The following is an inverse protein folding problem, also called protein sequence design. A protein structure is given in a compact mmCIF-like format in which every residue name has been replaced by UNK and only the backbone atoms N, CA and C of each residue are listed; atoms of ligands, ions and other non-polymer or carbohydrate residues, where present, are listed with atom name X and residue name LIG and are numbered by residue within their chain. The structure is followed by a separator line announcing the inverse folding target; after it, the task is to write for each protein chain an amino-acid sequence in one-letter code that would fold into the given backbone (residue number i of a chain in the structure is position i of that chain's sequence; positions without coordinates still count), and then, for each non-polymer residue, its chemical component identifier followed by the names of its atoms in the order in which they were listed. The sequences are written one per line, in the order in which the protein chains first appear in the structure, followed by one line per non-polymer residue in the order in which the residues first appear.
data_IF_701350544240
#
_entry.id   IF_701350544240
#
_cell.length_a   1.000
_cell.length_b   1.000
_cell.length_c   1.000
_cell.angle_alpha   90.00
_cell.angle_beta   90.00
_cell.angle_gamma   90.00
#
_symmetry.space_group_name_H-M   'P 1'
#
loop_
_entity.id
_entity.type
_entity.pdbx_description
1 polymer ?
#
# COMPACT_ATOMS: atom_id res chain seq x y z
N UNK A 1 -4.07 13.77 -13.51
CA UNK A 1 -3.47 12.44 -14.10
C UNK A 1 -4.10 10.82 -13.71
N UNK A 2 -4.33 10.86 -12.57
CA UNK A 2 -5.60 9.48 -12.01
C UNK A 2 -6.20 9.04 -13.50
N UNK A 3 -6.16 7.72 -13.76
CA UNK A 3 -6.43 6.51 -14.79
C UNK A 3 -7.65 5.76 -14.16
N UNK A 4 -8.15 4.97 -14.70
CA UNK A 4 -9.17 3.74 -14.65
C UNK A 4 -8.44 2.73 -14.30
N UNK A 5 -7.29 2.68 -14.96
CA UNK A 5 -5.96 1.39 -14.80
C UNK A 5 -5.12 1.76 -13.72
N UNK A 6 -4.96 2.66 -12.94
CA UNK A 6 -4.14 3.09 -12.09
C UNK A 6 -3.16 4.39 -12.56
N UNK A 7 -1.97 4.70 -11.31
CA UNK A 7 -1.19 5.00 -11.54
C UNK A 7 0.26 4.79 -11.33
N UNK A 8 1.21 5.80 -11.82
CA UNK A 8 2.36 4.82 -11.31
C UNK A 8 3.48 6.46 -11.03
N UNK A 9 4.41 6.00 -10.21
CA UNK A 9 5.65 7.47 -10.37
C UNK A 9 5.50 7.92 -11.27
N UNK A 10 5.84 8.78 -12.66
CA UNK A 10 5.69 9.23 -13.59
C UNK A 10 3.58 9.46 -14.19
N UNK A 11 3.69 10.75 -14.59
CA UNK A 11 2.34 11.17 -15.43
C UNK A 11 2.32 10.41 -16.70
N UNK A 12 0.97 10.65 -17.25
CA UNK A 12 0.94 10.09 -18.72
C UNK A 12 2.03 8.61 -19.10
N UNK A 13 2.00 7.83 -18.23
CA UNK A 13 2.62 6.40 -18.31
C UNK A 13 1.14 5.01 -18.74
N UNK A 14 2.56 4.49 -19.45
CA UNK A 14 1.40 3.24 -19.91
C UNK A 14 1.24 1.36 -18.87
N UNK A 15 2.48 1.87 -18.26
CA UNK A 15 2.81 1.21 -16.71
C UNK A 15 2.02 1.80 -15.95
N UNK A 16 1.85 0.89 -14.76
CA UNK A 16 0.81 0.63 -13.47
C UNK A 16 1.14 0.23 -12.28
N UNK A 17 1.86 0.46 -11.08
CA UNK A 17 1.94 -0.17 -10.11
C UNK A 17 0.78 -0.29 -9.46
N UNK A 18 0.87 -1.07 -8.80
CA UNK A 18 -0.29 -0.74 -7.41
C UNK A 18 0.18 0.04 -5.93
N UNK A 19 1.37 0.61 -5.85
CA UNK A 19 2.15 0.90 -4.47
C UNK A 19 1.75 2.39 -4.72
N UNK A 20 1.58 3.13 -6.18
CA UNK A 20 1.14 4.59 -6.29
C UNK A 20 -0.44 4.54 -6.32
N UNK A 21 -0.57 3.57 -6.79
CA UNK A 21 -2.59 3.23 -7.44
C UNK A 21 -2.95 3.16 -5.96
N UNK A 22 -2.22 2.57 -5.48
CA UNK A 22 -2.97 2.26 -3.59
C UNK A 22 -3.10 3.45 -3.10
N UNK A 23 -2.00 4.63 -2.85
CA UNK A 23 -1.65 5.65 -2.32
C UNK A 23 -2.33 6.44 -3.02
N UNK A 24 -2.65 6.67 -4.53
CA UNK A 24 -3.35 7.70 -4.93
C UNK A 24 -4.55 7.51 -4.44
N UNK A 25 -5.61 6.32 -4.55
CA UNK A 25 -6.48 6.00 -4.63
C UNK A 25 -7.17 6.44 -2.98
N UNK A 26 -6.53 5.72 -1.88
CA UNK A 26 -6.62 6.41 -0.96
C UNK A 26 -7.15 7.85 -0.33
N UNK A 27 -5.69 8.76 -1.11
CA UNK A 27 -5.58 10.42 -0.67
C UNK A 27 -6.94 10.16 -1.37
N UNK A 28 -7.22 10.42 -2.71
CA UNK A 28 -8.48 10.90 -3.59
C UNK A 28 -9.85 11.01 -2.65
N UNK A 29 -9.78 9.06 -2.41
CA UNK A 29 -10.75 9.21 -1.71
C UNK A 29 -11.21 9.99 -0.34
N UNK A 30 -9.97 9.67 0.50
CA UNK A 30 -10.24 10.41 1.80
C UNK A 30 -10.57 11.94 2.00
N UNK A 31 -9.75 12.65 0.65
CA UNK A 31 -10.26 14.05 0.48
C UNK A 31 -11.88 14.47 -0.76
N UNK A 32 -12.57 13.29 -0.87
CA UNK A 32 -14.03 13.24 -1.34
C UNK A 32 -13.74 13.57 -3.09
N UNK A 33 -12.84 12.88 -3.70
CA UNK A 33 -12.71 12.46 -4.89
C UNK A 33 -13.63 11.40 -5.18
N UNK A 34 -13.91 11.28 -6.30
CA UNK A 34 -14.78 10.28 -6.99
C UNK A 34 -13.54 9.41 -7.75
N UNK A 35 -13.23 8.25 -7.04
CA UNK A 35 -12.49 6.88 -7.45
C UNK A 35 -12.81 5.58 -7.08
N UNK A 36 -13.29 5.12 -8.40
CA UNK A 36 -14.03 3.23 -8.71
C UNK A 36 -12.67 2.50 -8.22
N UNK A 37 -12.95 1.70 -7.12
CA UNK A 37 -12.00 0.83 -6.56
C UNK A 37 -11.69 -0.62 -7.49
N UNK A 38 -12.42 -0.55 -9.36
CA UNK A 38 -11.78 -1.46 -10.28
C UNK A 38 -10.87 -1.00 -10.61
N UNK A 39 -9.97 0.17 -10.34
CA UNK A 39 -9.11 0.68 -10.92
C UNK A 39 -7.87 -1.11 -9.89
N UNK A 40 -8.24 -1.58 -9.02
CA UNK A 40 -7.58 -2.86 -8.42
C UNK A 40 -7.40 -3.90 -9.22
N UNK A 41 -8.81 -4.17 -9.94
CA UNK A 41 -8.65 -5.36 -10.88
C UNK A 41 -7.31 -5.55 -11.83
N UNK A 42 -6.74 -4.74 -11.90
CA UNK A 42 -5.51 -4.64 -13.08
C UNK A 42 -4.55 -5.21 -12.22
N UNK A 43 -4.23 -5.47 -10.87
CA UNK A 43 -3.17 -5.42 -10.61
C UNK A 43 -3.86 -6.80 -9.61
N UNK A 44 -5.03 -7.56 -9.40
CA UNK A 44 -5.42 -9.09 -9.16
C UNK A 44 -5.38 -9.89 -10.29
N UNK A 45 -5.09 -11.29 -9.91
CA UNK A 45 -4.73 -12.35 -10.66
C UNK A 45 -4.98 -13.81 -9.36
N UNK A 46 -6.09 -14.34 -10.06
CA UNK A 46 -6.58 -15.60 -9.18
C UNK A 46 -5.95 -15.74 -7.46
N UNK A 47 -7.17 -14.44 -6.79
CA UNK A 47 -7.33 -13.83 -5.70
C UNK A 47 -6.37 -13.25 -5.13
N UNK A 48 -5.52 -13.19 -5.94
CA UNK A 48 -3.99 -12.31 -5.37
C UNK A 48 -3.45 -11.08 -5.86
N UNK A 49 -2.80 -10.17 -5.56
CA UNK A 49 -2.55 -8.94 -5.66
C UNK A 49 -1.01 -8.92 -5.95
N UNK A 50 -0.27 -7.86 -7.39
CA UNK A 50 1.05 -7.67 -7.43
C UNK A 50 1.02 -6.30 -7.50
N UNK A 51 2.32 -5.94 -7.70
CA UNK A 51 2.84 -5.08 -7.82
C UNK A 51 2.78 -3.96 -9.01
N UNK A 52 2.92 -5.17 -9.77
CA UNK A 52 2.76 -4.74 -11.71
C UNK A 52 2.08 -5.54 -12.73
N UNK A 53 1.44 -5.76 -12.78
CA UNK A 53 0.16 -6.24 -13.55
C UNK A 53 0.70 -7.86 -14.80
N UNK A 54 0.51 -8.36 -14.48
CA UNK A 54 1.42 -9.72 -15.46
C UNK A 54 3.09 -10.17 -14.39
N UNK A 55 3.28 -9.44 -13.88
CA UNK A 55 4.24 -9.75 -12.64
C UNK A 55 3.90 -10.64 -11.81
N UNK A 56 5.09 -11.11 -10.80
CA UNK A 56 4.79 -12.00 -9.84
C UNK A 56 5.67 -10.96 -8.37
N UNK A 57 5.66 -9.76 -8.72
CA UNK A 57 6.38 -9.01 -7.74
C UNK A 57 5.39 -8.41 -6.64
N UNK A 58 5.51 -8.91 -5.11
CA UNK A 58 4.96 -8.56 -4.46
C UNK A 58 6.32 -7.85 -3.15
N UNK A 59 5.61 -6.48 -3.00
CA UNK A 59 6.85 -5.54 -2.53
C UNK A 59 5.82 -5.14 -1.23
N UNK A 60 6.46 -5.09 0.32
CA UNK A 60 6.36 -5.03 1.48
C UNK A 60 5.15 -3.73 1.34
N UNK A 61 5.77 -2.81 0.82
CA UNK A 61 5.51 -1.13 0.79
C UNK A 61 4.15 -1.13 -0.14
N UNK A 62 3.97 -1.56 -0.98
CA UNK A 62 2.93 -1.90 -2.06
C UNK A 62 1.79 -2.55 -1.53
N UNK A 63 1.93 -4.04 -0.46
CA UNK A 63 1.29 -4.34 -0.07
C UNK A 63 0.58 -3.82 0.86
N UNK A 64 1.37 -3.41 1.99
CA UNK A 64 0.97 -2.33 2.95
C UNK A 64 0.02 -1.12 2.08
N UNK A 65 0.02 0.09 1.68
CA UNK A 65 0.00 0.19 1.10
C UNK A 65 -1.80 0.43 0.08
N UNK A 66 -1.76 -0.79 -0.36
CA UNK A 66 -3.33 -1.72 -0.82
C UNK A 66 -3.84 -2.19 0.85
N UNK A 67 -3.23 -2.65 1.79
CA UNK A 67 -3.95 -2.45 2.88
C UNK A 67 -4.78 -1.55 3.53
N UNK A 68 -3.79 -0.59 3.95
CA UNK A 68 -4.12 0.77 3.85
C UNK A 68 -5.42 1.30 3.22
N UNK A 69 -5.55 1.15 1.83
CA UNK A 69 -6.45 1.33 0.66
C UNK A 69 -7.87 0.82 0.66
N UNK A 70 -7.39 -0.55 0.62
CA UNK A 70 -8.30 -1.34 1.32
C UNK A 70 -9.54 -1.05 2.52
N UNK A 71 -9.29 -0.24 3.49
CA UNK A 71 -9.70 -0.11 4.67
C UNK A 71 -10.71 1.28 4.79
N UNK A 72 -10.50 2.00 3.32
CA UNK A 72 -11.45 2.95 2.64
C UNK A 72 -12.81 2.36 1.46
N UNK A 73 -12.87 0.99 1.99
CA UNK A 73 -13.93 0.32 0.84
C UNK A 73 -15.29 1.36 1.54
N UNK A 74 -16.30 1.06 0.52
CA UNK A 74 -17.11 1.14 0.34
C UNK A 74 -18.15 0.16 0.13
N UNK A 75 -19.44 -0.07 0.85
CA UNK A 75 -20.47 -1.76 0.84
C UNK A 75 -20.38 -2.13 -0.73
N UNK A 76 -20.42 -3.12 -0.84
CA UNK A 76 -20.21 -4.12 -2.48
C UNK A 76 -19.20 -3.50 -3.25
N UNK A 77 -17.89 -3.07 -2.85
CA UNK A 77 -16.88 -2.88 -3.50
C UNK A 77 -16.10 -4.42 -3.32
N UNK A 78 -16.15 -5.75 -3.49
CA UNK A 78 -16.14 -6.72 -3.47
C UNK A 78 -14.19 -6.77 -3.79
N UNK A 79 -13.62 -6.18 -4.85
CA UNK A 79 -12.23 -6.10 -5.07
C UNK A 79 -11.62 -5.82 -3.75
N UNK A 80 -12.13 -4.66 -3.21
CA UNK A 80 -11.43 -4.11 -1.41
C UNK A 80 -11.71 -5.50 -0.62
N UNK A 81 -12.64 -5.83 -0.53
CA UNK A 81 -12.95 -7.10 0.48
C UNK A 81 -11.11 -8.15 0.16
N UNK A 82 -11.54 -8.14 -0.87
CA UNK A 82 -10.51 -9.08 -1.55
C UNK A 82 -8.97 -9.09 -1.20
N UNK A 83 -8.95 -7.57 -1.56
CA UNK A 83 -7.41 -6.89 -1.46
C UNK A 83 -7.54 -6.96 0.24
N UNK A 84 -7.91 -6.02 1.14
CA UNK A 84 -7.77 -6.26 2.51
C UNK A 84 -7.53 -7.62 3.34
N UNK A 85 -8.15 -8.77 3.10
CA UNK A 85 -8.26 -10.48 3.08
C UNK A 85 -6.57 -10.78 2.95
N UNK A 86 -6.07 -10.38 1.43
CA UNK A 86 -5.02 -10.85 0.60
C UNK A 86 -3.78 -10.03 1.26
N UNK A 87 -4.03 -8.40 1.26
CA UNK A 87 -2.60 -7.88 1.86
C UNK A 87 -2.61 -7.89 3.43
N UNK A 88 -3.24 -8.43 4.13
CA UNK A 88 -3.33 -8.28 5.58
C UNK A 88 -2.65 -9.80 5.84
N UNK A 89 -3.18 -10.77 5.44
CA UNK A 89 -2.15 -12.18 5.11
C UNK A 89 -1.13 -12.12 4.71
N UNK A 90 -0.63 -11.48 3.36
CA UNK A 90 0.47 -10.71 3.21
C UNK A 90 1.45 -11.17 4.22
N UNK A 91 1.13 -9.57 4.98
CA UNK A 91 1.94 -8.71 5.80
C UNK A 91 1.95 -9.43 6.91
N UNK A 92 0.99 -10.42 7.42
CA UNK A 92 0.97 -11.03 8.72
C UNK A 92 2.00 -12.31 8.38
N UNK A 93 2.04 -13.01 7.24
CA UNK A 93 3.02 -13.70 7.38
C UNK A 93 4.68 -13.50 7.18
N UNK A 94 5.13 -12.04 6.16
CA UNK A 94 5.78 -11.38 6.62
C UNK A 94 5.84 -11.05 7.92
N UNK A 95 5.46 -10.65 8.55
CA UNK A 95 5.55 -10.30 9.84
C UNK A 95 6.00 -11.63 10.57
N UNK A 96 5.26 -12.47 10.94
CA UNK A 96 6.03 -14.04 11.21
C UNK A 96 7.08 -14.58 10.62
N UNK A 97 7.36 -14.49 9.77
CA UNK A 97 9.10 -15.09 8.88
C UNK A 97 10.06 -13.54 9.89
N UNK A 98 9.74 -12.27 10.35
CA UNK A 98 10.64 -11.87 10.26
C UNK A 98 11.39 -10.82 9.08
N UNK A 99 10.66 -10.88 8.01
CA UNK A 99 10.38 -10.85 6.60
C UNK A 99 10.02 -9.58 6.40
N UNK A 100 9.50 -8.11 6.92
CA UNK A 100 9.22 -7.13 6.81
C UNK A 100 10.07 -5.98 6.62
N UNK A 101 11.44 -6.33 5.71
CA UNK A 101 11.76 -5.32 4.56
C UNK A 101 11.40 -5.19 3.06
N UNK A 102 11.78 -4.41 3.01
CA UNK A 102 11.35 -3.72 1.31
C UNK A 102 12.53 -4.05 0.34
N UNK A 103 12.31 -4.28 -1.03
CA UNK A 103 12.96 -4.55 -1.53
C UNK A 103 13.42 -2.99 -2.38
N UNK A 104 12.94 -2.02 -2.58
CA UNK A 104 12.79 -0.99 -3.17
C UNK A 104 13.08 0.75 -1.76
N UNK A 105 13.15 0.08 -0.97
CA UNK A 105 13.35 1.31 0.08
C UNK A 105 14.09 0.45 1.85
N UNK A 106 15.21 1.06 2.34
CA UNK A 106 15.78 0.95 3.41
C UNK A 106 15.19 2.09 4.41
N UNK A 107 14.09 1.63 5.31
CA UNK A 107 13.63 2.88 6.03
C UNK A 107 13.85 2.50 7.65
N UNK A 108 13.96 3.43 8.33
CA UNK A 108 14.29 3.11 10.14
C UNK A 108 13.06 2.35 10.71
N UNK A 109 11.92 2.09 10.23
CA UNK A 109 11.55 1.14 11.07
C UNK A 109 9.89 0.76 10.29
N UNK A 110 10.11 -0.04 8.78
CA UNK A 110 9.31 -0.48 8.48
C UNK A 110 8.16 -1.32 9.28
N UNK A 111 9.27 -2.28 10.12
CA UNK A 111 8.22 -3.54 10.43
C UNK A 111 7.44 -2.84 11.81
N UNK A 112 7.64 -1.21 12.37
CA UNK A 112 6.70 -0.96 13.34
C UNK A 112 5.76 -0.01 12.80
N UNK A 113 5.71 0.54 11.38
CA UNK A 113 4.79 0.90 10.66
C UNK A 113 3.94 -0.16 10.24
N UNK A 114 4.10 -1.09 9.46
CA UNK A 114 3.29 -2.76 9.06
C UNK A 114 2.45 -3.12 10.63
N UNK A 115 3.49 -3.14 11.49
CA UNK A 115 2.75 -3.85 12.84
C UNK A 115 1.86 -2.96 13.54
N UNK A 116 1.94 -1.72 13.07
CA UNK A 116 0.66 -0.49 13.62
C UNK A 116 -0.16 -0.96 13.38
N UNK A 117 -0.16 -0.79 11.72
CA UNK A 117 -0.94 -1.08 11.00
C UNK A 117 -2.13 -2.62 11.19
N UNK A 118 -1.62 -3.23 11.65
CA UNK A 118 -2.12 -4.81 11.86
C UNK A 118 -2.55 -4.88 12.79
N UNK A 119 -2.17 -4.24 14.02
CA UNK A 119 -3.16 -3.80 15.35
C UNK A 119 -4.60 -3.17 15.27
N UNK A 120 -4.21 -2.11 14.86
CA UNK A 120 -4.87 -0.84 14.64
C UNK A 120 -5.52 -0.30 13.34
N UNK A 121 -7.06 -1.19 12.88
CA UNK A 121 -7.21 -0.59 11.80
C UNK A 121 -7.78 0.96 11.56
N UNK A 122 -7.88 1.12 10.27
CA UNK A 122 -8.00 2.58 9.99
C UNK A 122 -9.54 2.97 10.78
N UNK A 123 -10.31 2.57 11.24
CA UNK A 123 -11.38 2.91 11.66
C UNK A 123 -11.53 2.88 13.26
N UNK A 124 -10.08 2.28 14.02
CA UNK A 124 -9.53 2.70 15.30
C UNK A 124 -8.53 3.22 15.31
N UNK A 125 -8.25 4.15 13.96
CA UNK A 125 -6.57 4.77 14.32
C UNK A 125 -6.81 6.51 14.54
N UNK A 126 -6.85 7.03 15.96
CA UNK A 126 -6.87 8.09 15.85
C UNK A 126 -5.76 8.91 15.89
N UNK A 127 -6.01 9.78 14.97
CA UNK A 127 -5.07 11.12 14.68
C UNK A 127 -3.89 11.26 15.55
N UNK A 128 -3.95 11.31 16.58
CA UNK A 128 -2.68 11.84 17.47
C UNK A 128 -2.22 10.73 17.74
N UNK A 129 -2.88 9.36 17.56
CA UNK A 129 -2.08 8.22 18.28
C UNK A 129 -1.26 7.93 17.33
N UNK A 130 -1.89 7.01 15.80
CA UNK A 130 -1.34 7.47 14.70
C UNK A 130 -0.24 8.08 14.29
N UNK A 131 0.00 9.30 14.81
CA UNK A 131 0.99 10.38 14.31
C UNK A 131 2.23 10.35 15.50
N UNK A 132 1.89 9.92 17.03
CA UNK A 132 2.88 9.89 17.82
C UNK A 132 3.72 8.44 17.56
N UNK A 133 3.11 7.21 16.93
CA UNK A 133 4.11 6.37 16.31
C UNK A 133 4.83 6.64 15.24
N UNK A 134 3.94 7.23 14.32
CA UNK A 134 4.83 7.44 12.86
C UNK A 134 6.21 8.28 13.45
N UNK A 135 6.18 9.23 14.13
CA UNK A 135 6.95 10.40 14.26
C UNK A 135 8.16 9.50 14.80
N UNK A 136 7.94 8.52 15.90
CA UNK A 136 9.35 7.41 16.15
C UNK A 136 9.84 6.52 14.76
N UNK A 137 8.82 6.46 13.87
CA UNK A 137 9.03 5.59 12.85
C UNK A 137 9.84 6.18 11.89
N UNK A 138 9.59 7.70 11.62
CA UNK A 138 9.92 8.12 9.89
C UNK A 138 11.61 8.44 10.76
N UNK A 139 12.61 7.86 9.12
CA UNK A 139 13.69 7.92 9.04
C UNK A 139 14.42 9.37 8.55
N UNK A 140 13.25 10.17 8.06
CA UNK A 140 13.81 11.64 8.19
C UNK A 140 14.87 11.53 6.29
N UNK A 141 15.59 12.09 6.75
CA UNK A 141 16.94 12.10 5.61
C UNK A 141 17.78 10.96 5.69
N UNK A 142 17.69 9.58 6.30
CA UNK A 142 18.33 8.66 6.42
C UNK A 142 17.58 7.64 5.63
N UNK A 143 16.76 7.83 5.49
CA UNK A 143 15.27 6.79 4.25
C UNK A 143 15.89 6.70 2.91
N UNK A 144 16.37 5.21 2.63
CA UNK A 144 17.12 5.73 1.12
C UNK A 144 16.34 4.80 0.45
N UNK A 145 15.65 5.12 -1.19
CA UNK A 145 15.46 4.53 -2.44
C UNK A 145 16.30 3.56 -3.07
N UNK A 146 16.13 2.08 -3.12
CA UNK A 146 16.97 1.74 -4.14
C UNK A 146 16.08 1.32 -5.63
N UNK A 147 17.00 2.30 -6.40
CA UNK A 147 16.45 2.39 -8.00
C UNK A 147 17.53 1.04 -8.52
N UNK A 148 17.71 1.69 -9.92
CA UNK A 148 19.63 1.05 -10.58
C UNK A 148 20.85 1.82 -9.93
N UNK A 149 20.48 2.31 -8.81
CA UNK A 149 21.65 3.31 -7.79
C UNK A 149 20.45 3.53 -6.60
N UNK A 150 21.16 3.70 -5.45
CA UNK A 150 20.40 4.48 -4.69
C UNK A 150 20.07 5.53 -4.27
N UNK A 151 18.80 6.37 -4.59
CA UNK A 151 18.86 7.82 -4.09
C UNK A 151 17.78 8.17 -3.20
#
# INVERSE_FOLDING_TARGET
YWTHKGICWARNSDVYDIDDSAMGFRLLRLHGHEVSADVFQHFEKGGEFFCIGGQSTQAVTGMFNLYRASQVLFPGEKILEDAKQFSSNYLRKRQAANQLFDKWIIMKDLSGEVGYALQFPWYASLPRVETRFYLEQYGGQDDVWIGKTLY
#
